data_IF_188146520700
#
_entry.id   IF_188146520700
#
_cell.length_a   1.000
_cell.length_b   1.000
_cell.length_c   1.000
_cell.angle_alpha   90.00
_cell.angle_beta   90.00
_cell.angle_gamma   90.00
#
_symmetry.space_group_name_H-M   'P 1'
#
loop_
_entity.id
_entity.type
_entity.pdbx_description
1 polymer ?
#
# COMPACT_ATOMS: atom_id res chain seq x y z
N UNK A 1 -0.60 -7.21 -15.45
CA UNK A 1 -1.32 -6.17 -14.75
C UNK A 1 -2.77 -6.63 -15.15
N UNK A 2 -3.58 -6.34 -14.17
CA UNK A 2 -5.22 -6.61 -14.32
C UNK A 2 -6.31 -5.61 -13.72
N UNK A 3 -6.89 -4.66 -14.58
CA UNK A 3 -7.56 -3.43 -14.09
C UNK A 3 -8.97 -4.70 -13.49
N UNK A 4 -9.15 -4.62 -12.45
CA UNK A 4 -10.77 -4.57 -11.59
C UNK A 4 -11.85 -3.78 -11.34
N UNK A 5 -11.23 -2.18 -11.60
CA UNK A 5 -12.56 -1.33 -11.59
C UNK A 5 -11.85 -0.17 -12.00
N UNK A 6 -12.54 0.96 -12.41
CA UNK A 6 -12.55 2.56 -12.54
C UNK A 6 -13.39 3.36 -12.85
N UNK A 7 -13.05 4.09 -11.99
CA UNK A 7 -13.84 5.53 -12.03
C UNK A 7 -13.64 6.61 -12.31
N UNK A 8 -13.90 7.70 -12.34
CA UNK A 8 -13.53 9.13 -12.28
C UNK A 8 -14.33 9.98 -11.63
N UNK A 9 -13.71 11.24 -10.88
CA UNK A 9 -13.86 11.71 -10.40
C UNK A 9 -13.34 13.07 -9.56
N UNK A 10 -13.57 14.53 -9.75
CA UNK A 10 -12.95 15.72 -9.42
C UNK A 10 -11.64 16.13 -10.25
N UNK A 11 -11.58 15.48 -11.39
CA UNK A 11 -10.52 15.27 -12.10
C UNK A 11 -9.45 14.07 -12.26
N UNK A 12 -9.64 13.58 -11.33
CA UNK A 12 -9.11 12.56 -11.00
C UNK A 12 -9.40 10.86 -11.69
N UNK A 13 -9.07 10.13 -12.22
CA UNK A 13 -9.33 8.83 -12.80
C UNK A 13 -8.34 7.56 -11.56
N UNK A 14 -9.37 7.09 -11.13
CA UNK A 14 -8.90 6.11 -9.86
C UNK A 14 -9.01 4.80 -10.60
N UNK A 15 -7.90 3.34 -10.46
CA UNK A 15 -8.26 2.35 -11.34
C UNK A 15 -7.56 1.22 -10.40
N UNK A 16 -8.84 0.51 -9.58
CA UNK A 16 -8.19 -0.86 -8.90
C UNK A 16 -7.37 -1.80 -9.95
N UNK A 17 -6.37 -2.46 -9.35
CA UNK A 17 -5.80 -3.61 -10.18
C UNK A 17 -4.57 -4.40 -9.14
N UNK A 18 -4.52 -5.39 -9.85
CA UNK A 18 -3.16 -6.86 -9.52
C UNK A 18 -2.38 -6.81 -10.62
N UNK A 19 -1.16 -7.05 -9.48
CA UNK A 19 -0.19 -7.37 -10.29
C UNK A 19 0.11 -8.70 -10.46
N UNK A 20 -0.71 -9.77 -10.42
CA UNK A 20 -0.38 -11.07 -9.98
C UNK A 20 -0.65 -10.71 -8.46
N UNK A 21 -0.08 -11.56 -7.35
CA UNK A 21 -0.60 -11.08 -6.00
C UNK A 21 -0.53 -10.33 -5.11
N UNK A 22 -0.73 -8.77 -5.81
CA UNK A 22 -0.14 -7.89 -5.49
C UNK A 22 -1.31 -7.13 -5.87
N UNK A 23 -2.38 -6.20 -4.76
CA UNK A 23 -3.58 -5.65 -4.91
C UNK A 23 -2.72 -3.94 -5.22
N UNK A 24 -3.02 -3.22 -6.14
CA UNK A 24 -3.26 -1.88 -6.27
C UNK A 24 -4.18 -0.72 -6.87
N UNK A 25 -3.66 0.17 -6.41
CA UNK A 25 -4.57 1.57 -7.43
C UNK A 25 -3.84 2.56 -7.77
N UNK A 26 -3.88 2.48 -8.88
CA UNK A 26 -3.19 4.04 -9.69
C UNK A 26 -4.01 4.84 -10.01
N UNK A 27 -3.77 6.18 -9.70
CA UNK A 27 -4.73 7.36 -9.57
C UNK A 27 -4.02 8.38 -10.70
N UNK A 28 -4.45 9.25 -11.34
CA UNK A 28 -4.24 9.77 -12.79
C UNK A 28 -4.89 11.25 -13.32
N UNK A 29 -4.00 12.46 -13.43
CA UNK A 29 -5.20 12.94 -14.24
C UNK A 29 -6.26 12.78 -15.06
N UNK A 30 -7.81 13.02 -14.80
CA UNK A 30 -8.67 12.73 -16.48
C UNK A 30 -7.82 13.52 -17.47
N UNK A 31 -8.17 12.61 -18.44
CA UNK A 31 -7.28 12.73 -19.53
C UNK A 31 -6.03 12.88 -20.09
N UNK A 32 -5.66 12.44 -18.41
CA UNK A 32 -3.69 12.43 -18.63
C UNK A 32 -3.00 11.30 -19.51
N UNK A 33 -2.92 11.58 -21.16
CA UNK A 33 -2.40 11.27 -21.99
C UNK A 33 -1.08 11.32 -21.99
N UNK A 34 0.04 10.29 -22.07
CA UNK A 34 1.56 10.22 -22.27
C UNK A 34 2.28 9.88 -20.85
N UNK A 35 3.45 10.14 -21.14
CA UNK A 35 4.67 9.65 -19.74
C UNK A 35 4.48 10.55 -18.84
N UNK A 36 3.51 10.28 -17.45
CA UNK A 36 3.36 11.14 -16.66
C UNK A 36 4.79 11.09 -15.17
N UNK A 37 5.04 11.28 -14.31
CA UNK A 37 5.96 11.32 -13.47
C UNK A 37 4.95 10.15 -12.37
N UNK A 38 5.34 9.16 -12.18
CA UNK A 38 5.01 8.40 -11.07
C UNK A 38 5.44 8.31 -9.19
N UNK A 39 4.42 8.17 -8.70
CA UNK A 39 4.72 8.88 -7.17
C UNK A 39 4.05 7.17 -6.74
N UNK A 40 5.23 6.38 -6.13
CA UNK A 40 4.98 4.77 -4.82
C UNK A 40 4.39 5.60 -3.95
N UNK A 41 3.23 5.59 -3.31
CA UNK A 41 2.76 5.46 -1.99
C UNK A 41 3.01 4.36 -1.13
N UNK A 42 3.51 4.18 0.19
CA UNK A 42 3.03 3.52 1.26
C UNK A 42 2.35 3.67 1.75
N UNK A 43 1.19 3.26 2.70
CA UNK A 43 0.62 2.97 3.36
C UNK A 43 1.12 3.01 4.86
N UNK A 44 0.73 3.19 6.39
CA UNK A 44 1.53 2.74 7.29
C UNK A 44 0.29 2.90 8.57
N UNK A 45 1.17 2.12 9.63
CA UNK A 45 0.26 1.69 10.84
C UNK A 45 -0.82 0.77 10.81
N UNK A 46 -0.73 -0.20 10.15
CA UNK A 46 -1.26 -1.54 10.15
C UNK A 46 -2.39 -1.31 8.87
N UNK A 47 -2.61 -0.38 7.90
CA UNK A 47 -3.06 0.16 6.95
C UNK A 47 -3.27 -0.60 5.63
N UNK A 48 -3.66 0.08 4.83
CA UNK A 48 -3.95 -0.91 3.41
C UNK A 48 -4.27 0.02 2.33
N UNK A 49 -4.09 -0.23 1.15
CA UNK A 49 -3.43 0.46 -0.25
C UNK A 49 -4.48 1.65 -0.24
N UNK A 50 -6.15 1.43 0.31
CA UNK A 50 -7.45 2.07 -0.41
C UNK A 50 -7.26 3.19 1.62
N UNK A 51 -6.80 3.13 2.14
CA UNK A 51 -6.72 4.16 3.53
C UNK A 51 -7.02 5.32 3.86
N UNK A 52 -8.06 6.10 4.46
CA UNK A 52 -8.50 7.65 3.63
C UNK A 52 -6.69 8.49 3.50
N UNK A 53 -6.12 8.66 4.34
CA UNK A 53 -5.17 8.94 4.38
C UNK A 53 -3.84 8.38 2.83
N UNK A 54 -3.92 7.50 2.61
CA UNK A 54 -3.37 7.48 0.92
C UNK A 54 -4.32 7.92 -0.18
N UNK A 55 -5.93 7.63 0.24
CA UNK A 55 -6.62 8.02 -0.78
C UNK A 55 -6.23 9.62 -1.20
N UNK A 56 -6.69 10.42 0.40
CA UNK A 56 -6.24 11.85 0.06
C UNK A 56 -4.91 12.36 -0.40
N UNK A 57 -4.02 11.90 -0.48
CA UNK A 57 -2.83 12.04 -0.94
C UNK A 57 -2.45 11.50 -1.97
N UNK A 58 -3.31 11.11 -2.87
CA UNK A 58 -2.92 10.36 -4.03
C UNK A 58 -3.56 11.18 -4.64
N UNK A 59 -5.39 11.54 -4.76
CA UNK A 59 -5.73 12.39 -5.19
C UNK A 59 -5.30 13.27 -5.39
N UNK A 60 -4.75 14.17 -4.69
CA UNK A 60 -4.05 15.82 -4.58
C UNK A 60 -2.54 15.76 -5.33
N UNK A 61 -1.79 14.63 -5.03
CA UNK A 61 -0.78 14.40 -6.29
C UNK A 61 -1.29 14.50 -7.44
N UNK A 62 -2.50 13.51 -8.03
CA UNK A 62 -3.11 13.34 -8.89
C UNK A 62 -3.60 14.81 -9.55
N UNK A 63 -4.07 15.65 -9.25
CA UNK A 63 -4.61 16.23 -9.20
C UNK A 63 -3.44 18.19 -9.51
N UNK A 64 -2.40 17.85 -8.74
CA UNK A 64 -0.91 18.82 -9.74
C UNK A 64 -0.13 18.22 -10.62
N UNK A 65 -0.42 16.49 -11.46
CA UNK A 65 -0.23 16.05 -12.43
C UNK A 65 0.61 14.82 -12.27
N UNK A 66 0.52 14.84 -11.34
CA UNK A 66 1.71 13.07 -11.04
C UNK A 66 0.16 11.71 -11.54
N UNK A 67 0.92 10.77 -11.75
CA UNK A 67 0.64 9.24 -11.88
C UNK A 67 1.24 8.77 -10.17
N UNK A 68 0.34 8.14 -9.71
CA UNK A 68 -0.04 7.76 -8.16
C UNK A 68 -0.25 6.18 -8.12
N UNK A 69 0.45 5.66 -7.40
CA UNK A 69 0.18 4.20 -7.22
C UNK A 69 0.48 3.80 -5.68
N UNK A 70 -0.66 3.01 -5.33
CA UNK A 70 -0.30 2.69 -4.10
C UNK A 70 -0.84 0.63 -3.73
N UNK A 71 0.15 0.24 -3.27
CA UNK A 71 -0.24 -1.16 -3.39
C UNK A 71 -0.33 -1.75 -1.61
N UNK A 72 -0.86 -2.84 -1.82
CA UNK A 72 -0.85 -3.55 -0.22
C UNK A 72 0.66 -3.95 -0.11
N UNK A 73 1.10 -3.53 0.83
CA UNK A 73 2.40 -4.41 1.76
C UNK A 73 1.69 -5.65 1.90
N UNK A 74 2.88 -7.03 2.01
CA UNK A 74 2.68 -7.89 2.67
C UNK A 74 1.62 -8.21 4.13
N UNK A 75 0.87 -9.04 4.27
CA UNK A 75 -0.26 -9.03 4.96
C UNK A 75 -1.17 -7.74 5.77
N UNK A 76 -1.09 -7.22 4.66
CA UNK A 76 -2.19 -6.17 4.45
C UNK A 76 -2.82 -5.82 3.69
N UNK A 77 -4.09 -5.25 3.81
CA UNK A 77 -5.46 -5.07 3.15
C UNK A 77 -5.92 -5.98 2.00
N UNK A 78 -5.49 -6.57 1.08
CA UNK A 78 -6.68 -7.78 0.40
C UNK A 78 -5.33 -9.24 0.43
N UNK A 79 -4.19 -8.66 1.02
CA UNK A 79 -3.43 -9.37 0.88
C UNK A 79 -3.17 -10.57 2.04
N UNK A 80 -2.94 -11.89 1.95
CA UNK A 80 -3.00 -13.07 3.44
C UNK A 80 -2.36 -13.07 4.36
N UNK A 81 -2.60 -12.73 5.54
CA UNK A 81 -1.85 -13.22 6.44
C UNK A 81 -1.56 -14.54 7.35
N UNK A 82 -0.34 -14.47 8.04
CA UNK A 82 0.19 -15.92 8.52
C UNK A 82 -0.03 -15.77 10.32
N UNK A 83 -0.05 -16.95 10.88
CA UNK A 83 0.28 -16.55 12.51
C UNK A 83 1.18 -16.48 12.77
N UNK A 84 2.17 -15.96 12.30
CA UNK A 84 3.78 -14.97 12.58
C UNK A 84 3.40 -13.82 12.54
N UNK A 85 2.93 -13.37 11.10
CA UNK A 85 2.17 -12.11 11.49
C UNK A 85 1.47 -11.32 12.38
N UNK A 86 0.01 -12.56 12.31
CA UNK A 86 -0.73 -12.45 13.85
C UNK A 86 -0.36 -12.20 14.81
N UNK A 87 0.73 -13.12 15.25
CA UNK A 87 1.65 -13.64 16.61
C UNK A 87 2.42 -11.99 17.45
N UNK A 88 3.45 -11.92 16.03
CA UNK A 88 3.99 -10.39 16.57
C UNK A 88 3.07 -9.18 16.56
N UNK A 89 2.31 -9.20 15.68
CA UNK A 89 0.83 -7.91 15.83
C UNK A 89 0.22 -7.98 17.29
N UNK A 90 0.04 -9.26 17.48
CA UNK A 90 -0.51 -9.38 19.10
C UNK A 90 0.30 -8.96 20.08
N UNK A 91 1.90 -9.21 20.18
CA UNK A 91 2.65 -8.66 21.01
C UNK A 91 2.72 -7.37 20.68
N UNK A 92 3.04 -6.87 19.44
CA UNK A 92 3.05 -5.46 19.29
C UNK A 92 1.79 -4.71 19.76
N UNK A 93 0.86 -5.32 19.94
CA UNK A 93 -0.34 -4.38 20.67
C UNK A 93 -0.20 -4.52 22.43
N UNK A 94 0.08 -5.86 22.49
CA UNK A 94 0.18 -5.81 24.00
C UNK A 94 1.36 -5.12 24.57
N UNK A 95 2.44 -4.56 24.12
CA UNK A 95 3.46 -3.59 24.19
C UNK A 95 2.88 -2.41 24.35
N UNK A 96 2.01 -1.89 23.30
CA UNK A 96 1.42 -0.57 23.79
C UNK A 96 0.29 -0.52 24.59
N UNK A 97 -0.14 -1.55 24.96
CA UNK A 97 -1.64 -1.23 25.58
C UNK A 97 -1.07 -1.34 27.27
N UNK A 98 0.58 -1.97 27.50
CA UNK A 98 0.84 -1.93 28.86
C UNK A 98 2.20 -1.14 29.01
N UNK A 99 2.12 -0.24 28.43
CA UNK A 99 3.21 0.82 28.46
C UNK A 99 2.80 1.70 29.44
N UNK A 100 2.99 2.30 30.23
CA UNK A 100 2.69 3.63 31.33
C UNK A 100 3.40 4.99 30.47
N UNK A 101 4.05 5.23 29.47
CA UNK A 101 4.94 5.97 28.85
C UNK A 101 4.33 6.13 27.41
N UNK A 102 4.05 6.88 26.36
CA UNK A 102 3.42 6.96 25.23
C UNK A 102 4.55 6.16 24.20
N UNK A 103 3.96 4.73 23.88
CA UNK A 103 4.61 4.20 22.95
C UNK A 103 5.58 4.68 21.84
N UNK A 104 6.66 4.77 21.57
CA UNK A 104 7.36 5.85 20.64
C UNK A 104 7.88 4.95 19.75
N UNK A 105 7.66 5.18 18.54
CA UNK A 105 7.71 4.05 17.21
C UNK A 105 9.50 4.02 17.12
N UNK A 106 10.27 4.33 18.07
CA UNK A 106 12.18 3.71 17.72
C UNK A 106 12.27 2.80 18.54
N UNK A 107 11.37 2.22 19.80
CA UNK A 107 11.47 1.57 20.69
C UNK A 107 10.96 0.10 20.24
N UNK A 108 9.96 0.44 18.90
CA UNK A 108 9.33 -1.04 18.46
C UNK A 108 10.64 -1.39 17.63
N UNK A 109 10.41 -2.75 17.70
CA UNK A 109 11.08 -3.70 16.99
C UNK A 109 10.52 -4.21 15.53
N UNK A 110 11.26 -4.02 14.22
CA UNK A 110 10.82 -3.36 13.21
C UNK A 110 10.45 -4.96 12.75
N UNK A 111 9.47 -5.36 12.48
CA UNK A 111 8.86 -6.72 11.63
C UNK A 111 9.94 -6.47 10.52
N UNK A 112 10.77 -7.30 10.01
CA UNK A 112 11.76 -7.68 9.04
C UNK A 112 11.58 -8.43 8.06
N UNK A 113 10.27 -8.22 7.21
CA UNK A 113 9.23 -9.02 6.33
C UNK A 113 10.56 -9.37 4.87
N UNK A 114 10.89 -10.67 5.13
CA UNK A 114 11.81 -11.65 4.49
C UNK A 114 11.57 -11.03 2.58
N UNK A 115 12.51 -11.03 1.69
CA UNK A 115 12.53 -10.56 0.06
C UNK A 115 11.32 -11.61 -0.54
N UNK A 116 11.17 -12.38 -0.04
CA UNK A 116 9.80 -13.31 -0.52
C UNK A 116 8.72 -13.12 -0.81
N UNK A 117 8.34 -12.54 0.15
CA UNK A 117 7.09 -11.74 0.82
C UNK A 117 6.53 -10.81 0.02
N UNK A 118 7.64 -10.08 -0.36
CA UNK A 118 7.41 -8.89 -1.52
C UNK A 118 7.16 -9.36 -3.22
N UNK A 119 7.78 -10.91 -3.25
CA UNK A 119 7.54 -10.71 -4.63
C UNK A 119 6.30 -11.06 -5.22
N UNK A 120 5.96 -11.05 -6.44
CA UNK A 120 5.22 -12.05 -6.96
C UNK A 120 5.50 -13.01 -8.01
N UNK A 121 5.17 -14.20 -8.49
CA UNK A 121 5.72 -15.18 -9.02
C UNK A 121 5.90 -14.86 -10.21
N UNK A 122 4.77 -13.64 -10.85
CA UNK A 122 5.32 -13.59 -12.28
C UNK A 122 6.18 -12.90 -12.60
N UNK A 123 7.31 -12.27 -11.24
CA UNK A 123 9.16 -12.03 -11.16
C UNK A 123 9.44 -12.63 -11.48
N UNK A 124 9.24 -13.95 -11.76
CA UNK A 124 10.98 -15.11 -12.35
C UNK A 124 11.54 -14.95 -13.52
N UNK A 125 11.37 -13.89 -14.17
CA UNK A 125 12.37 -13.41 -15.22
C UNK A 125 13.47 -12.72 -14.59
N UNK A 126 14.52 -13.12 -15.09
CA UNK A 126 16.04 -12.86 -15.01
C UNK A 126 16.22 -11.40 -15.10
N UNK A 127 16.97 -11.21 -14.23
CA UNK A 127 18.05 -9.48 -14.76
C UNK A 127 19.35 -10.39 -15.51
#
# INVERSE_FOLDING_TARGET
MHFISTSSSDGVTEQHFTLGEVPGILWMPDGGFGTLPLILLGHGGGQHKAAPGVVARARHYASEGFAVVAIDAPHHGERPRDEEFDRVLAGLRADMESSPYKYRRKDAKPVRLPWAAWRSPVWSGSC
#
